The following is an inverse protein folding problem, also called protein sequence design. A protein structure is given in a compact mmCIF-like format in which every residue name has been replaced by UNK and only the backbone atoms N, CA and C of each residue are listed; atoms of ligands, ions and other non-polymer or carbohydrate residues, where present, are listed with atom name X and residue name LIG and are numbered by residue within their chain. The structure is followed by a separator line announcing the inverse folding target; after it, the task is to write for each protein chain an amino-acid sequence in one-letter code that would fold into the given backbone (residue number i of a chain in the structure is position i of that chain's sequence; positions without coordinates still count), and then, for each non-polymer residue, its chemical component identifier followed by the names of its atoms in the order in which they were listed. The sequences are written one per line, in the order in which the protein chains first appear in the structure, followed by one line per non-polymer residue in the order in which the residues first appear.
data_IF_181194315184
#
_entry.id   IF_181194315184
#
_cell.length_a   1.000
_cell.length_b   1.000
_cell.length_c   1.000
_cell.angle_alpha   90.00
_cell.angle_beta   90.00
_cell.angle_gamma   90.00
#
_symmetry.space_group_name_H-M   'P 1'
#
loop_
_entity.id
_entity.type
_entity.pdbx_description
1 polymer ?
#
# COMPACT_ATOMS: atom_id res chain seq x y z
N UNK A 1 25.01 -51.93 15.97
CA UNK A 1 24.42 -51.23 16.87
C UNK A 1 24.45 -50.26 17.66
N UNK A 2 24.01 -48.93 17.11
CA UNK A 2 22.92 -48.00 16.09
C UNK A 2 23.27 -46.67 16.38
N UNK A 3 23.07 -45.94 15.72
CA UNK A 3 22.16 -44.97 15.44
C UNK A 3 22.60 -43.18 16.88
N UNK A 4 22.63 -42.47 16.72
CA UNK A 4 22.52 -41.48 15.53
C UNK A 4 23.06 -39.71 16.24
N UNK A 5 23.03 -38.79 15.30
CA UNK A 5 22.65 -37.17 15.42
C UNK A 5 23.36 -36.31 16.18
N UNK A 6 23.81 -35.35 15.70
CA UNK A 6 24.46 -33.72 15.56
C UNK A 6 23.58 -33.05 16.55
N UNK A 7 23.90 -32.24 17.19
CA UNK A 7 23.66 -31.23 18.07
C UNK A 7 22.32 -30.47 18.18
N UNK A 8 21.69 -30.62 19.15
CA UNK A 8 20.17 -29.42 19.39
C UNK A 8 20.81 -28.80 20.97
N UNK A 9 20.42 -27.71 21.28
CA UNK A 9 19.27 -27.20 22.11
C UNK A 9 20.49 -26.84 23.56
N UNK A 10 20.15 -26.00 24.20
CA UNK A 10 18.89 -24.74 24.34
C UNK A 10 19.60 -23.68 24.81
N UNK A 11 18.84 -22.16 24.72
CA UNK A 11 18.65 -21.33 25.50
C UNK A 11 20.13 -20.53 26.29
N UNK A 12 20.02 -19.22 25.94
CA UNK A 12 19.27 -18.44 26.58
C UNK A 12 19.61 -16.82 25.85
N UNK A 13 18.23 -15.92 25.71
CA UNK A 13 17.73 -14.89 26.13
C UNK A 13 17.15 -14.25 25.55
N UNK A 14 15.17 -14.08 25.98
CA UNK A 14 14.62 -13.10 25.28
C UNK A 14 14.90 -11.49 25.06
N UNK A 15 14.46 -11.23 24.22
CA UNK A 15 13.56 -9.90 23.89
C UNK A 15 13.78 -9.51 22.43
N UNK A 16 12.82 -9.21 21.90
CA UNK A 16 12.88 -8.42 20.42
C UNK A 16 12.69 -9.70 19.27
N UNK A 17 11.56 -10.04 18.62
CA UNK A 17 11.19 -10.12 17.10
C UNK A 17 11.66 -9.01 16.19
N UNK A 18 12.32 -8.75 15.37
CA UNK A 18 12.62 -8.72 14.49
C UNK A 18 11.92 -8.15 13.79
N UNK A 19 11.28 -6.50 13.53
CA UNK A 19 11.09 -6.28 12.14
C UNK A 19 10.70 -5.18 11.78
N UNK A 20 11.36 -4.65 10.66
CA UNK A 20 10.74 -3.53 9.60
C UNK A 20 10.98 -1.80 10.52
N UNK A 21 12.04 -1.35 10.41
CA UNK A 21 12.29 -0.54 10.10
C UNK A 21 12.85 -0.74 8.27
N UNK A 22 12.20 -0.14 7.37
CA UNK A 22 13.13 -0.24 6.07
C UNK A 22 14.42 0.87 6.12
N UNK A 23 15.73 0.24 6.23
CA UNK A 23 16.47 1.29 6.52
C UNK A 23 16.60 1.79 5.06
N UNK A 24 17.26 2.84 5.09
CA UNK A 24 17.27 4.11 3.73
C UNK A 24 18.49 3.81 3.21
N UNK A 25 18.74 2.56 1.85
CA UNK A 25 19.31 2.78 1.26
C UNK A 25 19.33 2.81 -0.24
N UNK A 26 19.79 3.83 -0.62
CA UNK A 26 20.42 4.83 -2.22
C UNK A 26 21.27 3.72 -2.79
N UNK A 27 21.39 2.91 -3.60
CA UNK A 27 22.28 2.47 -4.54
C UNK A 27 21.97 2.08 -6.17
N UNK A 28 21.67 2.75 -7.10
CA UNK A 28 21.19 2.27 -8.16
C UNK A 28 22.06 0.43 -8.83
N UNK A 29 21.26 -0.39 -9.33
CA UNK A 29 21.75 -1.39 -10.00
C UNK A 29 20.43 -2.71 -10.02
N UNK A 30 20.45 -2.92 -10.94
CA UNK A 30 19.70 -4.01 -11.87
C UNK A 30 19.83 -5.54 -11.17
N UNK A 31 18.86 -5.46 -9.79
CA UNK A 31 19.72 -6.38 -8.88
C UNK A 31 17.83 -7.00 -8.28
N UNK A 32 17.49 -8.26 -9.16
CA UNK A 32 16.12 -8.98 -7.98
C UNK A 32 16.76 -9.18 -6.93
N UNK A 33 16.05 -8.38 -5.78
CA UNK A 33 16.31 -8.78 -4.57
C UNK A 33 15.43 -7.73 -3.82
N UNK A 34 14.46 -8.14 -2.63
CA UNK A 34 13.31 -7.16 -2.17
C UNK A 34 13.99 -5.93 -1.28
N UNK A 35 13.13 -4.77 -1.66
CA UNK A 35 13.50 -3.51 -1.07
C UNK A 35 13.00 -2.45 -2.21
N UNK A 36 11.63 -2.14 -1.99
CA UNK A 36 11.04 -1.08 -2.27
C UNK A 36 11.77 -0.09 -3.16
N UNK A 37 12.22 -0.25 -3.88
CA UNK A 37 12.21 1.34 -4.63
C UNK A 37 11.20 1.65 -5.66
N UNK A 38 11.01 2.40 -6.17
CA UNK A 38 9.82 3.10 -6.85
C UNK A 38 10.39 2.23 -8.49
N UNK A 39 9.44 1.57 -8.50
CA UNK A 39 10.13 1.27 -9.96
C UNK A 39 9.79 1.90 -10.79
N UNK A 40 10.91 2.08 -11.92
CA UNK A 40 10.40 3.21 -12.76
C UNK A 40 9.38 2.99 -14.40
N UNK A 41 8.02 3.46 -13.61
CA UNK A 41 6.88 2.98 -14.29
C UNK A 41 5.96 2.50 -13.58
N UNK A 42 6.13 2.37 -12.43
CA UNK A 42 5.17 2.38 -11.13
C UNK A 42 3.71 2.74 -11.39
N UNK A 43 2.93 2.75 -12.19
CA UNK A 43 1.64 3.39 -11.99
C UNK A 43 0.24 3.04 -11.74
N UNK A 44 -0.47 3.60 -11.09
CA UNK A 44 -1.63 2.98 -10.40
C UNK A 44 -2.88 3.78 -10.87
N UNK A 45 -4.19 3.33 -11.45
CA UNK A 45 -5.06 3.92 -11.42
C UNK A 45 -6.46 3.29 -11.34
N UNK A 46 -7.45 3.72 -10.73
CA UNK A 46 -8.21 3.14 -10.44
C UNK A 46 -10.33 4.05 -9.66
N UNK A 47 -11.33 3.89 -9.74
CA UNK A 47 -12.09 4.81 -9.21
C UNK A 47 -13.38 3.35 -9.20
N UNK A 48 -14.17 3.90 -8.29
CA UNK A 48 -15.36 3.17 -7.69
C UNK A 48 -15.52 3.28 -6.68
N UNK A 49 -16.80 2.47 -6.02
CA UNK A 49 -17.51 2.33 -4.73
C UNK A 49 -16.65 1.35 -3.94
N UNK A 50 -17.21 1.26 -3.46
CA UNK A 50 -16.07 -0.26 -1.84
C UNK A 50 -18.13 -0.40 -1.56
N UNK A 51 -18.00 -1.84 -1.61
CA UNK A 51 -19.15 -2.29 -1.11
C UNK A 51 -19.68 -2.62 -0.05
N UNK A 52 -18.96 -2.09 1.20
CA UNK A 52 -18.83 -2.19 2.60
C UNK A 52 -19.52 -0.58 2.95
N UNK A 53 -19.09 0.20 2.37
CA UNK A 53 -19.63 1.54 3.03
C UNK A 53 -20.33 2.56 1.53
N UNK A 54 -20.43 1.64 0.84
CA UNK A 54 -20.71 2.96 -0.64
C UNK A 54 -19.31 3.86 -0.79
N UNK A 55 -18.76 3.64 -0.05
CA UNK A 55 -17.72 5.18 -0.18
C UNK A 55 -17.57 5.49 -1.95
N UNK A 56 -16.89 6.25 -2.09
CA UNK A 56 -16.20 6.64 -3.72
C UNK A 56 -14.89 6.78 -3.63
N UNK A 57 -14.26 6.47 -4.46
CA UNK A 57 -12.54 6.60 -4.29
C UNK A 57 -11.92 6.82 -5.89
N UNK A 58 -11.21 7.57 -5.68
CA UNK A 58 -10.86 7.85 -7.26
C UNK A 58 -9.15 7.79 -7.04
N UNK A 59 -8.04 7.18 -7.78
CA UNK A 59 -6.78 7.07 -7.22
C UNK A 59 -6.13 7.14 -8.52
N UNK A 60 -5.46 7.93 -9.30
CA UNK A 60 -4.26 8.20 -10.14
C UNK A 60 -3.01 8.80 -9.75
N UNK A 61 -2.04 8.01 -9.11
CA UNK A 61 -0.85 7.93 -8.82
C UNK A 61 0.67 7.47 -9.84
N UNK A 62 1.19 7.95 -9.94
CA UNK A 62 2.88 7.67 -10.89
C UNK A 62 4.04 8.01 -10.30
N UNK A 63 4.83 7.05 -9.88
CA UNK A 63 6.10 6.46 -9.44
C UNK A 63 7.38 7.09 -9.90
N UNK A 64 7.02 8.54 -10.36
CA UNK A 64 7.91 9.87 -10.32
C UNK A 64 8.76 10.25 -9.43
N UNK A 65 9.68 11.07 -9.43
CA UNK A 65 10.82 11.47 -8.58
C UNK A 65 11.02 12.93 -8.49
N UNK A 66 9.73 13.50 -7.71
CA UNK A 66 9.04 12.98 -6.44
C UNK A 66 7.72 12.29 -7.48
N UNK A 67 6.93 11.59 -6.59
CA UNK A 67 6.29 10.94 -7.02
C UNK A 67 4.51 12.00 -7.03
N UNK A 68 3.83 11.59 -8.07
CA UNK A 68 2.58 12.48 -8.54
C UNK A 68 1.39 11.55 -8.71
N UNK A 69 0.35 12.41 -8.19
CA UNK A 69 -0.92 11.94 -8.84
C UNK A 69 -2.03 12.58 -7.22
N UNK A 70 -2.87 11.83 -7.53
CA UNK A 70 -4.28 12.11 -6.50
C UNK A 70 -5.13 11.08 -6.27
N UNK A 71 -5.10 10.70 -4.74
CA UNK A 71 -6.19 9.93 -4.36
C UNK A 71 -7.57 10.98 -3.88
N UNK A 72 -8.32 10.88 -3.77
CA UNK A 72 -9.17 10.89 -3.30
C UNK A 72 -10.58 9.77 -2.69
N UNK A 73 -10.83 9.73 -1.46
CA UNK A 73 -12.30 9.01 -1.27
C UNK A 73 -13.35 9.93 -0.11
N UNK A 74 -14.71 9.19 -0.40
CA UNK A 74 -15.45 10.27 0.25
C UNK A 74 -16.73 8.80 0.52
N UNK A 75 -17.04 8.98 1.52
CA UNK A 75 -18.24 8.28 2.37
C UNK A 75 -18.98 9.38 3.23
N UNK A 76 -20.02 8.99 3.71
CA UNK A 76 -21.04 9.56 4.58
C UNK A 76 -20.53 10.44 5.66
N UNK A 77 -18.88 10.10 6.09
CA UNK A 77 -18.43 10.46 7.21
C UNK A 77 -17.18 11.22 7.10
N UNK A 78 -16.52 10.55 6.09
CA UNK A 78 -14.84 10.95 5.39
C UNK A 78 -15.17 11.60 4.41
N UNK A 79 -14.32 12.45 4.16
CA UNK A 79 -14.12 13.24 2.89
C UNK A 79 -13.08 13.66 2.90
N UNK A 80 -11.84 12.60 2.21
CA UNK A 80 -10.22 12.45 2.07
C UNK A 80 -9.78 12.80 0.55
N UNK A 81 -9.04 13.90 0.66
CA UNK A 81 -8.14 14.14 -0.47
C UNK A 81 -6.75 14.72 -0.18
N UNK A 82 -5.85 13.54 -1.16
CA UNK A 82 -4.24 14.06 -1.09
C UNK A 82 -3.79 15.21 -1.11
N UNK A 83 -3.25 15.45 -0.24
CA UNK A 83 -2.46 16.81 -0.63
C UNK A 83 -0.65 16.86 -1.61
N UNK A 84 -0.34 15.45 -1.09
CA UNK A 84 1.11 15.20 -1.75
C UNK A 84 1.33 14.01 -1.43
N UNK A 85 1.80 13.15 -2.53
CA UNK A 85 2.50 11.94 -2.31
C UNK A 85 3.70 11.79 -1.63
N UNK A 86 3.95 10.72 -0.88
CA UNK A 86 5.43 10.58 -0.16
C UNK A 86 6.61 9.32 -1.09
N UNK A 87 5.29 8.82 -1.25
CA UNK A 87 5.62 7.13 -2.09
C UNK A 87 4.98 6.45 -2.52
N UNK A 88 5.35 5.82 -4.16
CA UNK A 88 4.44 4.72 -4.68
C UNK A 88 5.03 3.28 -5.06
N UNK A 89 5.20 2.10 -4.35
CA UNK A 89 5.67 1.28 -4.81
C UNK A 89 4.35 0.60 -5.06
N UNK A 90 4.68 -0.20 -6.06
CA UNK A 90 4.12 -1.26 -6.37
C UNK A 90 4.75 -2.80 -6.73
N UNK A 91 4.19 -4.13 -6.29
CA UNK A 91 4.53 -5.10 -6.37
C UNK A 91 3.53 -6.35 -7.15
N UNK A 92 3.51 -6.72 -8.40
CA UNK A 92 2.64 -7.51 -9.24
C UNK A 92 1.43 -6.61 -8.88
N UNK A 93 0.46 -7.02 -8.81
CA UNK A 93 -1.11 -6.91 -8.95
C UNK A 93 -1.56 -5.40 -7.78
N UNK A 94 -0.13 -5.45 -6.72
CA UNK A 94 -0.59 -4.78 -5.54
C UNK A 94 0.37 -3.27 -5.79
N UNK A 95 -0.23 -2.29 -4.99
CA UNK A 95 0.11 -1.04 -5.03
C UNK A 95 0.06 -0.48 -3.67
N UNK A 96 1.05 0.43 -2.80
CA UNK A 96 1.00 0.79 -1.97
C UNK A 96 1.35 2.49 -2.26
N UNK A 97 0.69 3.37 -1.57
CA UNK A 97 0.78 4.55 -1.83
C UNK A 97 0.46 5.21 -0.28
N UNK A 98 1.74 6.12 -0.07
CA UNK A 98 1.65 7.13 1.04
C UNK A 98 2.03 8.47 1.03
N UNK A 99 1.55 9.20 1.54
CA UNK A 99 1.55 10.69 2.28
C UNK A 99 0.88 11.20 3.03
N UNK A 100 0.60 12.92 2.40
CA UNK A 100 -0.49 14.11 3.33
C UNK A 100 -1.47 14.05 2.46
N UNK A 101 -2.65 14.16 2.97
CA UNK A 101 -3.64 14.65 2.79
C UNK A 101 -4.66 15.49 3.77
N UNK A 102 -5.47 15.34 3.17
CA UNK A 102 -6.73 16.55 4.21
C UNK A 102 -8.01 15.51 4.88
N UNK A 103 -8.53 15.45 5.42
CA UNK A 103 -10.17 14.57 6.07
C UNK A 103 -10.92 15.81 6.61
N UNK A 104 -12.11 15.83 6.07
CA UNK A 104 -12.97 16.84 6.58
C UNK A 104 -12.32 18.05 6.89
N UNK A 105 -11.30 18.38 6.48
CA UNK A 105 -10.66 19.67 6.60
C UNK A 105 -8.91 19.82 7.80
N UNK A 106 -8.87 18.49 8.27
CA UNK A 106 -8.07 17.81 9.28
C UNK A 106 -6.56 17.66 8.42
N UNK A 107 -5.48 18.13 8.57
CA UNK A 107 -4.69 17.57 7.81
C UNK A 107 -3.90 16.21 8.26
N UNK A 108 -4.15 15.10 7.59
CA UNK A 108 -3.65 13.80 7.93
C UNK A 108 -2.29 13.40 7.35
N UNK A 109 -1.58 12.22 7.71
CA UNK A 109 -1.04 11.28 6.55
C UNK A 109 -1.60 10.33 6.16
N UNK A 110 -1.87 9.55 5.15
CA UNK A 110 -2.07 8.48 4.73
C UNK A 110 -1.35 7.14 4.38
N UNK A 111 -2.01 6.21 4.32
CA UNK A 111 -1.42 5.04 3.59
C UNK A 111 -2.49 4.44 3.09
N UNK A 112 -2.26 3.95 1.74
CA UNK A 112 -3.06 3.60 0.65
C UNK A 112 -2.75 2.30 0.03
N UNK A 113 -3.13 0.76 0.15
CA UNK A 113 -2.86 -0.11 -0.17
C UNK A 113 -4.43 -0.33 -1.51
N UNK A 114 -3.76 -1.09 -2.45
CA UNK A 114 -4.37 -1.47 -3.58
C UNK A 114 -4.09 -3.07 -4.12
N UNK A 115 -5.02 -3.46 -4.42
CA UNK A 115 -4.52 -4.61 -5.15
C UNK A 115 -6.00 -4.81 -6.12
N UNK A 116 -5.11 -5.31 -7.46
CA UNK A 116 -5.70 -5.45 -8.79
C UNK A 116 -5.67 -7.02 -8.66
N UNK A 117 -7.34 -7.40 -8.61
CA UNK A 117 -7.66 -8.89 -8.69
C UNK A 117 -8.22 -9.43 -9.95
N UNK A 118 -8.22 -8.28 -10.75
CA UNK A 118 -8.23 -8.89 -12.42
C UNK A 118 -9.50 -8.14 -12.50
N UNK A 119 -9.61 -8.10 -14.29
CA UNK A 119 -10.48 -6.76 -15.04
C UNK A 119 -11.50 -6.76 -14.81
N UNK A 120 -12.18 -7.49 -13.91
CA UNK A 120 -13.91 -7.07 -13.57
C UNK A 120 -14.12 -6.35 -12.79
N UNK A 121 -13.29 -6.19 -11.79
CA UNK A 121 -12.74 -4.81 -10.71
C UNK A 121 -13.39 -5.50 -9.31
N UNK A 122 -14.32 -6.04 -9.68
CA UNK A 122 -15.53 -6.23 -8.50
C UNK A 122 -14.59 -6.69 -7.14
N UNK A 123 -13.43 -7.71 -7.71
CA UNK A 123 -12.45 -8.16 -6.87
C UNK A 123 -11.46 -7.46 -6.14
N UNK A 124 -11.48 -6.63 -6.99
CA UNK A 124 -10.32 -5.66 -6.55
C UNK A 124 -10.23 -5.28 -4.73
N UNK A 125 -9.24 -4.76 -4.22
CA UNK A 125 -9.19 -4.42 -3.08
C UNK A 125 -8.89 -3.25 -2.78
N UNK A 126 -9.29 -2.41 -1.85
CA UNK A 126 -8.95 -0.95 -1.81
C UNK A 126 -8.63 -0.64 0.00
N UNK A 127 -7.45 -0.26 0.52
CA UNK A 127 -7.54 0.26 1.76
C UNK A 127 -6.98 1.17 2.00
N UNK A 128 -7.71 2.49 2.85
CA UNK A 128 -7.10 3.69 3.08
C UNK A 128 -6.99 3.70 4.38
N UNK A 129 -5.88 3.96 5.15
CA UNK A 129 -5.83 3.95 6.54
C UNK A 129 -5.23 5.50 6.71
N UNK A 130 -5.85 6.51 7.87
CA UNK A 130 -5.43 8.20 8.12
C UNK A 130 -4.60 7.63 9.24
N UNK A 131 -3.96 8.86 9.44
CA UNK A 131 -3.50 9.03 11.16
C UNK A 131 -4.39 9.43 12.28
N UNK A 132 -5.28 10.37 11.59
CA UNK A 132 -6.45 10.84 12.62
C UNK A 132 -7.08 9.98 12.95
N UNK A 133 -6.70 8.57 12.34
CA UNK A 133 -7.64 7.27 12.60
C UNK A 133 -8.27 6.38 11.82
N UNK A 134 -8.83 5.46 11.68
CA UNK A 134 -9.93 5.20 11.30
C UNK A 134 -9.40 4.35 9.36
N UNK A 135 -9.79 3.20 9.37
CA UNK A 135 -9.31 2.20 8.01
C UNK A 135 -10.75 2.41 7.37
N UNK A 136 -10.83 2.83 5.99
CA UNK A 136 -11.66 2.47 5.14
C UNK A 136 -11.28 1.47 3.97
N UNK A 137 -11.69 -0.22 4.60
CA UNK A 137 -11.21 -0.80 3.32
C UNK A 137 -12.38 -1.58 3.03
N UNK A 138 -12.39 -2.26 1.58
CA UNK A 138 -13.51 -3.16 1.23
C UNK A 138 -12.52 -3.80 -0.47
N UNK A 139 -13.50 -4.16 -0.56
CA UNK A 139 -13.51 -4.90 -2.35
C UNK A 139 -14.67 -4.06 -2.51
N UNK A 140 -14.04 -3.79 -4.68
CA UNK A 140 -15.02 -2.90 -5.40
C UNK A 140 -16.65 -3.43 -5.57
N UNK A 141 -17.73 -2.63 -5.35
CA UNK A 141 -19.28 -2.77 -5.58
C UNK A 141 -19.04 -2.69 -7.27
N UNK A 142 -18.54 -1.29 -7.94
CA UNK A 142 -18.38 -1.19 -8.72
C UNK A 142 -17.22 -0.51 -9.18
N UNK A 143 -16.51 0.16 -10.39
CA UNK A 143 -15.24 0.11 -10.75
C UNK A 143 -13.86 -0.73 -11.00
N UNK A 144 -12.86 0.02 -11.25
CA UNK A 144 -11.80 -1.25 -11.66
C UNK A 144 -10.15 -0.60 -11.01
N UNK A 145 -9.72 -1.00 -10.74
CA UNK A 145 -7.83 -0.84 -10.04
C UNK A 145 -6.98 -1.20 -11.05
N UNK A 146 -5.85 -1.05 -11.47
CA UNK A 146 -5.31 -0.99 -12.66
C UNK A 146 -3.97 -0.60 -11.94
N UNK A 147 -2.98 -1.77 -11.38
CA UNK A 147 -1.52 -1.56 -11.32
C UNK A 147 -0.76 -1.80 -12.24
N UNK A 148 0.10 -1.27 -12.93
CA UNK A 148 0.97 -1.07 -13.52
C UNK A 148 2.35 -1.16 -13.37
N UNK A 149 3.29 -1.91 -12.69
CA UNK A 149 4.76 -1.88 -12.16
C UNK A 149 5.37 -2.25 -13.33
#
# INVERSE_FOLDING_TARGET
MGNTLSPLQDLQSFLYPLDNTPAMDFLLGSGTGGGGTAFAGCKVSGGGTLATTDGKFSVNAHATVPPKGKVAYKDANTDFHSTGLASLTCSGSSATVTGTGVDNSDNVGFTLDLVDNGESGTTDTFSLTMSSGGTRSGTLKRGDVQVHD
#
